data_IF_887102014267
#
_entry.id   IF_887102014267
#
_cell.length_a   1.000
_cell.length_b   1.000
_cell.length_c   1.000
_cell.angle_alpha   90.00
_cell.angle_beta   90.00
_cell.angle_gamma   90.00
#
_symmetry.space_group_name_H-M   'P 1'
#
loop_
_entity.id
_entity.type
_entity.pdbx_description
1 polymer ?
#
# COMPACT_ATOMS: atom_id res chain seq x y z
N UNK A 1 -13.64 -0.22 1.75
CA UNK A 1 -13.90 -0.34 0.40
C UNK A 1 -13.45 1.23 -0.15
N UNK A 2 -13.26 2.26 0.39
CA UNK A 2 -12.73 3.36 -0.25
C UNK A 2 -11.12 3.23 -0.52
N UNK A 3 -10.62 2.67 0.29
CA UNK A 3 -9.03 2.44 -0.05
C UNK A 3 -8.62 1.42 -1.18
N UNK A 4 -9.01 0.90 -1.39
CA UNK A 4 -9.09 -0.34 -2.43
C UNK A 4 -9.51 0.52 -4.14
N UNK A 5 -10.48 1.59 -3.95
CA UNK A 5 -10.31 2.30 -5.06
C UNK A 5 -10.04 3.25 -5.61
N UNK A 6 -9.28 4.10 -4.50
CA UNK A 6 -8.08 4.72 -4.36
C UNK A 6 -6.84 3.87 -5.09
N UNK A 7 -6.74 2.72 -4.70
CA UNK A 7 -5.72 1.55 -5.54
C UNK A 7 -5.64 1.87 -7.09
N UNK A 8 -6.94 1.04 -7.15
CA UNK A 8 -7.21 0.44 -8.33
C UNK A 8 -7.02 1.84 -9.62
N UNK A 9 -7.51 3.27 -8.79
CA UNK A 9 -7.03 4.17 -9.91
C UNK A 9 -5.74 4.62 -9.91
N UNK A 10 -5.37 4.47 -9.10
CA UNK A 10 -3.38 4.81 -9.36
C UNK A 10 -2.80 3.72 -9.98
N UNK A 11 -2.84 2.48 -9.94
CA UNK A 11 -3.14 1.60 -10.57
C UNK A 11 -3.34 1.40 -12.24
N UNK A 12 -4.06 2.04 -12.56
CA UNK A 12 -4.62 2.23 -13.99
C UNK A 12 -3.64 3.61 -14.86
N UNK A 13 -3.21 5.19 -13.37
CA UNK A 13 -2.41 5.64 -13.99
C UNK A 13 -1.06 5.70 -14.08
N UNK A 14 -0.58 4.29 -13.67
CA UNK A 14 0.95 4.34 -13.33
C UNK A 14 1.40 2.70 -13.95
N UNK A 15 -0.28 1.98 -14.53
CA UNK A 15 0.35 0.55 -14.67
C UNK A 15 0.84 0.01 -15.52
N UNK A 16 2.07 -0.65 -15.66
CA UNK A 16 2.66 -1.05 -17.20
C UNK A 16 3.70 -0.03 -17.74
N UNK A 17 4.05 1.07 -16.75
CA UNK A 17 5.20 2.26 -17.04
C UNK A 17 5.99 1.92 -16.19
N UNK A 18 6.31 1.12 -15.52
CA UNK A 18 7.65 0.14 -14.88
C UNK A 18 6.95 -0.88 -13.89
N UNK A 19 7.34 -2.47 -13.90
CA UNK A 19 7.42 -3.23 -13.06
C UNK A 19 7.19 -3.30 -11.59
N UNK A 20 8.54 -2.37 -11.50
CA UNK A 20 8.84 -1.67 -10.00
C UNK A 20 7.53 -0.97 -9.48
N UNK A 21 7.15 -0.10 -9.86
CA UNK A 21 5.36 0.30 -9.50
C UNK A 21 4.44 -0.51 -9.42
N UNK A 22 4.24 -1.59 -10.20
CA UNK A 22 3.41 -2.27 -10.26
C UNK A 22 3.77 -3.25 -9.64
N UNK A 23 4.99 -3.77 -8.73
CA UNK A 23 5.11 -4.36 -8.00
C UNK A 23 4.86 -4.25 -6.44
N UNK A 24 5.02 -3.03 -6.15
CA UNK A 24 4.50 -2.12 -5.30
C UNK A 24 3.19 -1.73 -4.99
N UNK A 25 2.64 -1.55 -6.65
CA UNK A 25 1.60 -1.45 -5.83
C UNK A 25 0.84 -2.99 -5.36
N UNK A 26 0.79 -3.59 -6.22
CA UNK A 26 0.76 -5.08 -5.81
C UNK A 26 1.36 -5.35 -4.02
N UNK A 27 2.13 -4.93 -3.80
CA UNK A 27 1.88 -5.11 -2.18
C UNK A 27 1.25 -4.37 -1.02
N UNK A 28 1.18 -3.32 -1.77
CA UNK A 28 0.09 -2.51 -1.32
C UNK A 28 -1.07 -2.71 -0.85
N UNK A 29 -1.64 -3.38 -1.71
CA UNK A 29 -3.27 -3.94 -1.89
C UNK A 29 -3.15 -5.23 -1.02
N UNK A 30 -1.86 -6.07 -0.70
CA UNK A 30 -1.75 -6.94 0.22
C UNK A 30 -2.25 -6.73 1.43
N UNK A 31 -1.05 -5.47 1.75
CA UNK A 31 -1.03 -4.97 3.04
C UNK A 31 -2.34 -4.05 3.31
N UNK A 32 -3.30 -3.83 2.69
CA UNK A 32 -4.32 -3.59 2.98
C UNK A 32 -5.31 -4.23 3.45
N UNK A 33 -5.11 -5.43 2.36
CA UNK A 33 -6.54 -7.03 2.93
C UNK A 33 -5.88 -7.42 4.10
N UNK A 34 -4.44 -7.49 4.51
CA UNK A 34 -3.88 -7.81 5.83
C UNK A 34 -4.75 -7.73 6.52
N UNK A 35 -4.17 -5.45 6.34
CA UNK A 35 -4.94 -5.14 7.71
C UNK A 35 -6.37 -4.80 7.69
N UNK A 36 -7.00 -5.27 6.88
CA UNK A 36 -8.60 -5.32 7.22
C UNK A 36 -8.76 -6.80 7.51
N UNK A 37 -8.25 -7.89 6.93
CA UNK A 37 -8.25 -8.80 8.18
C UNK A 37 -8.50 -9.04 9.99
N UNK A 38 -7.02 -8.06 10.00
CA UNK A 38 -6.15 -8.16 11.50
C UNK A 38 -7.39 -7.08 12.63
N UNK A 39 -7.59 -6.19 11.65
CA UNK A 39 -8.82 -5.16 12.64
C UNK A 39 -10.28 -5.84 12.23
N UNK A 40 -10.11 -6.91 12.03
CA UNK A 40 -11.82 -7.85 12.40
C UNK A 40 -13.14 -6.72 11.59
N UNK A 41 -12.61 -5.78 10.93
CA UNK A 41 -13.81 -5.02 10.26
C UNK A 41 -14.46 -5.91 9.41
N UNK A 42 -15.38 -6.62 10.42
CA UNK A 42 -16.88 -7.28 9.96
C UNK A 42 -17.74 -5.99 9.17
N UNK A 43 -18.26 -6.15 8.49
CA UNK A 43 -19.63 -5.38 7.92
C UNK A 43 -20.23 -5.06 9.19
N UNK A 44 -20.61 -3.85 9.60
CA UNK A 44 -20.95 -3.34 10.72
C UNK A 44 -22.61 -3.63 10.80
N UNK A 45 -23.03 -4.24 9.77
CA UNK A 45 -24.07 -4.97 9.69
C UNK A 45 -24.11 -6.61 10.46
N UNK A 46 -23.19 -7.07 11.00
CA UNK A 46 -23.11 -8.29 11.82
C UNK A 46 -22.70 -8.25 13.24
N UNK A 47 -23.37 -8.11 14.18
CA UNK A 47 -23.85 -7.69 15.46
C UNK A 47 -22.89 -9.20 15.59
N UNK A 48 -21.98 -9.84 15.42
CA UNK A 48 -21.08 -11.28 15.87
C UNK A 48 -20.06 -10.32 16.96
N UNK A 49 -20.02 -11.03 18.02
CA UNK A 49 -18.72 -11.31 19.19
C UNK A 49 -17.30 -10.99 17.94
N UNK A 50 -16.66 -9.77 18.52
CA UNK A 50 -15.24 -10.37 18.09
C UNK A 50 -14.84 -11.70 18.32
N UNK A 51 -14.36 -12.25 17.08
CA UNK A 51 -14.44 -13.84 16.89
C UNK A 51 -12.84 -14.40 17.31
N UNK A 52 -11.80 -13.61 17.55
CA UNK A 52 -10.79 -13.67 18.64
C UNK A 52 -9.57 -12.29 17.99
N UNK A 53 -8.52 -11.88 19.14
CA UNK A 53 -7.94 -11.30 18.73
C UNK A 53 -6.69 -11.90 17.43
N UNK A 54 -6.21 -11.09 16.75
CA UNK A 54 -5.44 -11.72 15.84
C UNK A 54 -4.41 -12.92 16.63
N UNK A 55 -3.01 -13.89 16.12
CA UNK A 55 -2.27 -13.97 17.00
C UNK A 55 -1.38 -13.45 17.04
N UNK A 56 -0.01 -13.69 17.51
CA UNK A 56 0.87 -13.23 17.74
C UNK A 56 2.06 -13.10 16.44
N UNK A 57 1.75 -14.64 15.35
CA UNK A 57 2.41 -14.41 14.31
C UNK A 57 1.59 -13.65 13.12
N UNK A 58 0.48 -13.72 12.95
CA UNK A 58 -0.65 -13.04 12.03
C UNK A 58 0.24 -11.47 12.10
N UNK A 59 0.44 -10.98 13.36
CA UNK A 59 0.35 -9.78 14.15
C UNK A 59 1.71 -9.41 13.45
N UNK A 60 2.73 -10.25 13.45
CA UNK A 60 4.36 -10.16 13.27
C UNK A 60 4.70 -10.24 11.83
N UNK A 61 3.70 -11.01 10.76
CA UNK A 61 3.61 -11.17 9.39
C UNK A 61 3.17 -9.51 8.97
N UNK A 62 1.99 -9.46 9.37
CA UNK A 62 1.97 -7.96 9.07
C UNK A 62 3.04 -6.85 9.18
N UNK A 63 3.03 -7.10 10.02
CA UNK A 63 4.42 -5.74 10.86
C UNK A 63 5.78 -5.75 9.71
N UNK A 64 6.10 -6.99 9.87
CA UNK A 64 7.00 -7.18 8.60
C UNK A 64 6.91 -7.00 7.18
N UNK A 65 5.93 -7.33 6.44
CA UNK A 65 5.55 -6.90 5.38
C UNK A 65 5.13 -5.18 5.29
N UNK A 66 4.92 -4.71 6.30
CA UNK A 66 4.61 -2.96 6.26
C UNK A 66 5.80 -2.71 6.36
N UNK A 67 7.01 -3.09 7.24
CA UNK A 67 8.47 -2.39 7.14
C UNK A 67 8.89 -2.59 5.92
N UNK A 68 8.64 -3.98 4.94
CA UNK A 68 9.34 -4.43 3.69
C UNK A 68 9.05 -2.89 2.62
N UNK A 69 7.44 -2.99 2.69
CA UNK A 69 6.54 -2.30 1.90
C UNK A 69 6.93 -0.36 2.54
N UNK A 70 7.34 -0.08 3.33
CA UNK A 70 7.95 1.57 3.36
C UNK A 70 9.32 1.61 3.10
N UNK A 71 10.43 0.25 3.06
CA UNK A 71 11.04 0.08 2.75
C UNK A 71 11.37 0.41 1.45
N UNK A 72 10.71 -0.17 0.76
CA UNK A 72 10.49 0.05 -0.91
C UNK A 72 10.60 1.01 -1.04
N UNK A 73 9.34 1.94 -0.83
CA UNK A 73 9.13 3.03 -0.65
C UNK A 73 10.12 4.13 -0.93
N UNK A 74 11.03 3.62 0.51
CA UNK A 74 11.99 5.25 0.62
C UNK A 74 13.43 4.52 -0.18
N UNK A 75 13.45 3.29 -0.62
CA UNK A 75 14.93 2.79 -0.73
C UNK A 75 15.00 2.86 -2.62
N UNK A 76 13.70 2.91 -3.40
CA UNK A 76 13.52 2.66 -4.81
C UNK A 76 12.64 3.33 -5.35
N UNK A 77 11.42 3.60 -4.68
CA UNK A 77 9.77 3.89 -5.50
C UNK A 77 10.03 5.49 -5.55
N UNK A 78 10.65 5.90 -4.17
CA UNK A 78 10.39 7.39 -4.01
C UNK A 78 11.67 8.42 -4.84
N UNK A 79 12.93 7.11 -5.21
CA UNK A 79 14.19 8.26 -6.25
C UNK A 79 13.61 7.99 -7.56
N UNK A 80 12.90 6.60 -7.70
CA UNK A 80 12.35 6.78 -9.30
C UNK A 80 11.31 7.81 -9.69
N UNK A 81 10.11 7.91 -8.64
CA UNK A 81 9.44 8.99 -9.02
C UNK A 81 10.17 10.22 -9.00
N UNK A 82 11.18 10.39 -8.53
CA UNK A 82 11.70 12.01 -8.43
C UNK A 82 12.55 12.05 -9.51
N UNK A 83 13.12 10.83 -10.09
CA UNK A 83 13.71 11.15 -11.32
C UNK A 83 12.81 11.30 -12.46
N UNK A 84 12.06 10.45 -12.28
CA UNK A 84 10.35 10.71 -13.56
C UNK A 84 10.36 11.92 -13.50
N UNK A 85 10.38 12.49 -12.27
CA UNK A 85 9.39 14.26 -12.37
C UNK A 85 10.52 14.90 -13.30
N UNK A 86 12.18 14.84 -12.20
CA UNK A 86 12.98 16.04 -12.94
C UNK A 86 12.86 15.85 -14.27
N UNK A 87 12.32 14.46 -14.89
CA UNK A 87 13.00 14.15 -16.91
C UNK A 87 11.48 15.14 -17.20
N UNK A 88 10.56 15.58 -16.62
CA UNK A 88 9.42 16.19 -17.10
C UNK A 88 10.05 17.77 -17.53
N UNK A 89 11.12 18.08 -16.61
CA UNK A 89 11.31 19.78 -16.92
C UNK A 89 11.01 20.47 -16.02
N UNK A 90 10.43 19.96 -14.65
CA UNK A 90 9.39 20.94 -13.90
C UNK A 90 10.08 20.95 -12.62
N UNK A 91 10.64 21.97 -11.78
CA UNK A 91 11.83 22.10 -11.10
C UNK A 91 10.31 22.67 -9.78
N UNK A 92 10.63 22.11 -8.66
CA UNK A 92 10.24 22.60 -7.35
C UNK A 92 10.19 23.95 -7.50
N UNK A 93 8.84 24.69 -7.19
CA UNK A 93 9.29 26.07 -7.32
C UNK A 93 9.69 26.58 -5.89
N UNK A 94 11.08 27.15 -5.13
CA UNK A 94 11.54 27.49 -4.16
C UNK A 94 10.44 28.28 -3.58
N UNK A 95 9.50 28.37 -2.58
CA UNK A 95 9.12 29.19 -1.76
C UNK A 95 9.99 30.00 -0.90
#
# INVERSE_FOLDING_TARGET
>A
MVMLKKFQQTQEEWGGSSEVIDHWLETRQSLIVEYCKLAALQPASQKSTLSSLPTPLELQNFCQHLVDYISEGHFKIYDMVMDQWRSTGFEATDD
#
